data_IF_820609161240
#
_entry.id   IF_820609161240
#
_cell.length_a   1.000
_cell.length_b   1.000
_cell.length_c   1.000
_cell.angle_alpha   90.00
_cell.angle_beta   90.00
_cell.angle_gamma   90.00
#
_symmetry.space_group_name_H-M   'P 1'
#
loop_
_entity.id
_entity.type
_entity.pdbx_description
1 polymer ?
#
# COMPACT_ATOMS: atom_id res chain seq x y z
N UNK A 1 -11.13 49.32 2.74
CA UNK A 1 -9.87 48.08 3.11
C UNK A 1 -8.96 48.82 4.08
N UNK A 2 -9.05 49.96 4.17
CA UNK A 2 -7.59 50.92 5.09
C UNK A 2 -7.90 50.73 6.57
N UNK A 3 -9.13 51.29 6.68
CA UNK A 3 -9.83 51.30 8.16
C UNK A 3 -9.14 49.84 8.98
N UNK A 4 -9.68 49.03 8.62
CA UNK A 4 -8.91 47.76 8.93
C UNK A 4 -7.19 47.31 9.53
N UNK A 5 -6.68 48.09 8.71
CA UNK A 5 -4.84 47.97 8.53
C UNK A 5 -4.95 48.89 10.17
N UNK A 6 -5.32 50.44 9.69
CA UNK A 6 -5.34 51.21 10.65
C UNK A 6 -5.10 50.85 12.30
N UNK A 7 -6.39 50.09 12.62
CA UNK A 7 -6.57 49.30 13.59
C UNK A 7 -5.38 48.49 14.30
N UNK A 8 -5.14 47.55 12.92
CA UNK A 8 -4.35 46.67 13.59
C UNK A 8 -2.93 47.33 13.19
N UNK A 9 -2.64 48.67 13.11
CA UNK A 9 -1.41 48.52 12.89
C UNK A 9 -1.52 49.69 14.50
N UNK A 10 -2.58 50.06 15.02
CA UNK A 10 -2.85 50.36 16.86
C UNK A 10 -2.61 49.73 17.93
N UNK A 11 -2.52 48.19 17.45
CA UNK A 11 -2.28 47.32 18.66
C UNK A 11 -0.92 47.47 19.11
N UNK A 12 -0.29 48.12 20.18
CA UNK A 12 0.66 47.84 20.48
C UNK A 12 0.66 46.19 21.21
N UNK A 13 1.50 45.48 20.55
CA UNK A 13 1.39 44.18 21.22
C UNK A 13 1.87 44.25 22.51
N UNK A 14 1.09 43.64 23.54
CA UNK A 14 1.81 43.54 24.62
C UNK A 14 2.94 43.44 25.03
N UNK A 15 3.74 43.92 25.60
CA UNK A 15 5.12 43.70 25.93
C UNK A 15 5.29 42.73 26.66
N UNK A 16 6.12 41.47 25.41
CA UNK A 16 6.43 40.46 26.34
C UNK A 16 7.02 40.20 27.30
N UNK A 17 6.74 39.53 28.64
CA UNK A 17 7.00 39.58 29.96
C UNK A 17 8.37 38.60 29.42
N UNK A 18 9.93 39.27 29.63
CA UNK A 18 10.51 38.09 29.16
C UNK A 18 10.75 37.00 30.21
N UNK A 19 10.27 37.40 31.61
CA UNK A 19 10.71 36.51 32.77
C UNK A 19 9.81 35.82 32.99
N UNK A 20 8.17 36.07 32.51
CA UNK A 20 7.18 34.88 32.21
C UNK A 20 7.72 34.36 31.55
N UNK A 21 8.23 34.94 30.04
CA UNK A 21 8.53 33.63 29.23
C UNK A 21 9.47 32.79 29.69
N UNK A 22 10.83 33.10 30.18
CA UNK A 22 11.48 31.95 30.82
C UNK A 22 11.04 30.99 31.73
N UNK A 23 9.90 31.44 32.64
CA UNK A 23 9.33 30.18 33.46
C UNK A 23 8.53 29.54 32.83
N UNK A 24 7.78 30.32 31.78
CA UNK A 24 7.09 29.18 30.80
C UNK A 24 7.87 28.34 29.68
N UNK A 25 8.80 28.77 29.75
CA UNK A 25 9.78 27.78 28.91
C UNK A 25 10.51 26.82 29.83
N UNK A 26 10.62 26.94 31.04
CA UNK A 26 11.29 26.18 32.01
C UNK A 26 10.12 25.43 32.74
N UNK A 27 8.99 25.64 32.72
CA UNK A 27 7.56 25.00 33.23
C UNK A 27 7.82 23.82 32.41
N UNK A 28 7.95 24.37 31.08
CA UNK A 28 7.63 23.62 29.68
C UNK A 28 8.44 22.16 30.16
N UNK A 29 9.61 22.74 29.87
CA UNK A 29 11.36 21.55 29.62
C UNK A 29 11.02 20.56 30.89
N UNK A 30 10.94 21.44 32.39
CA UNK A 30 10.25 20.06 33.73
C UNK A 30 8.94 19.31 33.34
N UNK A 31 7.64 20.00 32.57
CA UNK A 31 6.68 18.76 31.82
C UNK A 31 7.28 17.82 30.86
N UNK A 32 7.83 18.43 29.74
CA UNK A 32 8.37 17.47 28.62
C UNK A 32 9.32 16.45 29.50
N UNK A 33 10.43 17.31 30.09
CA UNK A 33 11.35 15.94 31.00
C UNK A 33 10.79 14.90 32.15
N UNK A 34 9.59 15.66 32.42
CA UNK A 34 8.71 14.44 33.16
C UNK A 34 7.41 13.83 32.89
N UNK A 35 7.39 13.58 31.38
CA UNK A 35 6.89 13.26 30.26
C UNK A 35 7.36 12.44 29.61
N UNK A 36 8.70 11.79 29.53
CA UNK A 36 9.48 11.07 28.44
C UNK A 36 8.52 9.81 29.22
N UNK A 37 7.12 9.66 29.01
CA UNK A 37 6.84 8.23 28.81
C UNK A 37 6.38 8.26 27.22
N UNK A 38 7.72 8.08 26.58
CA UNK A 38 7.65 7.29 25.36
C UNK A 38 7.35 5.61 25.47
N UNK A 39 6.05 5.21 25.98
CA UNK A 39 5.60 3.97 26.09
C UNK A 39 5.81 3.86 24.33
N UNK A 40 6.56 3.18 23.98
CA UNK A 40 7.42 2.51 22.83
C UNK A 40 5.83 1.54 21.95
N UNK A 41 5.03 2.36 21.56
CA UNK A 41 4.01 1.48 20.86
C UNK A 41 4.30 0.49 19.89
N UNK A 42 4.17 -0.60 20.50
CA UNK A 42 4.47 -2.15 19.91
C UNK A 42 3.76 -1.72 18.36
N UNK A 43 4.27 -2.29 17.49
CA UNK A 43 3.83 -2.09 16.41
C UNK A 43 2.64 -3.01 16.47
N UNK A 44 2.43 -4.14 16.77
CA UNK A 44 1.36 -4.47 16.29
C UNK A 44 -0.19 -3.50 17.12
N UNK A 45 -0.18 -2.95 17.96
CA UNK A 45 -0.79 -1.58 18.62
C UNK A 45 -1.35 -0.83 17.85
N UNK A 46 -0.07 -0.61 17.24
CA UNK A 46 -0.05 0.84 15.94
C UNK A 46 -1.02 -0.34 14.78
N UNK A 47 -0.83 -1.58 14.54
CA UNK A 47 -1.60 -1.41 13.46
C UNK A 47 -3.03 -2.16 13.61
N UNK A 48 -3.28 -2.46 15.40
CA UNK A 48 -4.94 -2.97 15.66
C UNK A 48 -5.64 -1.31 15.23
N UNK A 49 -4.82 -0.53 16.19
CA UNK A 49 -5.25 1.08 16.01
C UNK A 49 -5.57 1.23 14.32
N UNK A 50 -4.87 1.29 13.45
CA UNK A 50 -5.10 1.14 11.92
C UNK A 50 -5.92 0.86 11.09
N UNK A 51 -6.66 0.00 11.71
CA UNK A 51 -7.88 -1.41 11.12
C UNK A 51 -8.74 -0.61 10.45
N UNK A 52 -8.87 0.07 11.75
CA UNK A 52 -10.36 0.84 11.34
C UNK A 52 -10.74 2.10 10.26
N UNK A 53 -9.41 2.60 10.07
CA UNK A 53 -9.41 4.04 9.22
C UNK A 53 -8.99 3.23 8.07
N UNK A 54 -8.64 2.83 7.97
CA UNK A 54 -8.70 1.23 6.38
C UNK A 54 -10.35 1.28 5.66
N UNK A 55 -10.12 1.72 4.39
CA UNK A 55 -11.47 1.72 3.70
C UNK A 55 -12.26 0.50 3.41
N UNK A 56 -13.30 0.38 4.04
CA UNK A 56 -14.49 -0.60 3.87
C UNK A 56 -15.01 -1.37 2.53
N UNK A 57 -14.61 -0.16 1.86
CA UNK A 57 -14.50 -0.70 0.01
C UNK A 57 -14.10 -1.69 -0.46
N UNK A 58 -12.28 -1.37 -0.29
CA UNK A 58 -11.45 -2.26 -0.53
C UNK A 58 -11.41 -3.23 -0.02
N UNK A 59 -11.61 -3.46 1.31
CA UNK A 59 -12.05 -4.92 2.14
C UNK A 59 -13.03 -5.80 0.85
N UNK A 60 -14.82 -4.90 1.42
CA UNK A 60 -15.49 -5.53 0.20
C UNK A 60 -14.92 -6.51 -0.80
N UNK A 61 -14.33 -5.71 -1.57
CA UNK A 61 -14.12 -5.84 -3.52
C UNK A 61 -13.30 -7.09 -3.36
N UNK A 62 -11.88 -6.76 -2.42
CA UNK A 62 -11.12 -8.09 -1.92
C UNK A 62 -12.36 -9.49 -1.46
N UNK A 63 -13.38 -9.17 -0.54
CA UNK A 63 -13.77 -10.41 -0.56
C UNK A 63 -14.54 -10.57 -1.78
N UNK A 64 -15.11 -9.55 -2.43
CA UNK A 64 -15.70 -10.24 -3.71
C UNK A 64 -15.04 -10.81 -4.43
N UNK A 65 -13.93 -10.70 -5.09
CA UNK A 65 -12.94 -11.66 -5.82
C UNK A 65 -12.40 -12.82 -4.96
N UNK A 66 -12.39 -13.09 -3.72
CA UNK A 66 -12.62 -14.06 -3.01
C UNK A 66 -13.64 -15.34 -3.17
N UNK A 67 -14.87 -14.66 -3.11
CA UNK A 67 -15.97 -15.40 -3.53
C UNK A 67 -16.17 -15.72 -5.05
N UNK A 68 -15.69 -14.79 -6.27
CA UNK A 68 -15.37 -15.32 -7.27
C UNK A 68 -14.66 -16.44 -8.09
N UNK A 69 -13.62 -16.00 -7.45
CA UNK A 69 -12.44 -17.07 -7.33
C UNK A 69 -12.36 -18.42 -7.09
N UNK A 70 -13.49 -18.50 -5.63
CA UNK A 70 -14.13 -20.05 -5.27
C UNK A 70 -14.87 -20.48 -6.03
N UNK A 71 -15.49 -19.44 -6.96
CA UNK A 71 -16.77 -20.31 -7.80
C UNK A 71 -16.13 -20.53 -9.03
N UNK A 72 -14.93 -20.03 -9.41
CA UNK A 72 -14.58 -20.51 -10.46
C UNK A 72 -13.66 -21.51 -10.36
N UNK A 73 -13.01 -21.82 -9.42
CA UNK A 73 -12.42 -23.33 -9.02
C UNK A 73 -13.06 -24.18 -8.82
N UNK A 74 -14.79 -24.23 -8.75
CA UNK A 74 -15.82 -25.15 -8.62
C UNK A 74 -16.42 -25.40 -9.77
N UNK A 75 -16.71 -24.71 -10.62
CA UNK A 75 -17.14 -24.30 -11.89
C UNK A 75 -16.58 -24.99 -13.41
N UNK A 76 -15.19 -24.94 -13.13
CA UNK A 76 -14.14 -24.79 -14.29
C UNK A 76 -13.12 -25.63 -14.20
N UNK A 77 -12.59 -26.07 -15.59
CA UNK A 77 -11.22 -27.02 -15.69
C UNK A 77 -9.98 -26.16 -15.16
N UNK A 78 -9.13 -27.25 -15.10
CA UNK A 78 -7.85 -26.36 -14.14
C UNK A 78 -7.10 -25.70 -14.83
N UNK A 79 -7.18 -25.42 -16.14
CA UNK A 79 -6.53 -24.48 -17.36
C UNK A 79 -7.16 -23.06 -16.91
N UNK A 80 -8.82 -23.27 -17.70
CA UNK A 80 -8.91 -22.05 -17.04
C UNK A 80 -9.58 -20.88 -15.62
N UNK A 81 -9.49 -22.37 -14.78
CA UNK A 81 -9.18 -21.59 -13.26
C UNK A 81 -7.88 -21.26 -13.16
N UNK A 82 -6.49 -21.52 -13.58
CA UNK A 82 -5.26 -21.20 -13.17
C UNK A 82 -5.17 -19.99 -13.74
N UNK A 83 -5.76 -19.87 -15.93
CA UNK A 83 -5.83 -18.67 -15.82
C UNK A 83 -6.85 -17.11 -15.45
N UNK A 84 -7.65 -17.56 -14.86
CA UNK A 84 -8.64 -16.79 -14.60
C UNK A 84 -7.83 -16.67 -13.15
N UNK A 85 -7.31 -17.26 -12.22
CA UNK A 85 -6.89 -16.85 -11.15
C UNK A 85 -5.83 -15.70 -11.52
N UNK A 86 -5.22 -16.33 -12.21
CA UNK A 86 -3.54 -15.54 -12.82
C UNK A 86 -3.94 -13.90 -13.07
N UNK A 87 -4.76 -13.61 -13.44
CA UNK A 87 -5.44 -12.49 -13.80
C UNK A 87 -6.13 -11.64 -12.76
N UNK A 88 -6.57 -12.19 -11.67
CA UNK A 88 -7.41 -12.26 -10.27
C UNK A 88 -6.39 -11.34 -9.32
N UNK A 89 -4.94 -11.20 -9.38
CA UNK A 89 -3.45 -11.01 -9.17
C UNK A 89 -3.28 -9.85 -8.99
N UNK A 90 -3.13 -9.13 -10.43
CA UNK A 90 -2.85 -7.64 -10.73
C UNK A 90 -4.01 -6.96 -10.11
N UNK A 91 -5.41 -7.61 -10.32
CA UNK A 91 -6.74 -6.77 -9.64
C UNK A 91 -6.48 -6.69 -7.89
N UNK A 92 -6.07 -7.32 -7.51
CA UNK A 92 -5.73 -7.82 -6.18
C UNK A 92 -4.27 -6.10 -5.67
N UNK A 93 -3.26 -6.40 -6.69
CA UNK A 93 -2.13 -5.55 -6.54
C UNK A 93 -3.04 -4.00 -6.70
N UNK A 94 -3.85 -4.11 -7.61
CA UNK A 94 -4.24 -3.08 -8.28
C UNK A 94 -5.40 -2.30 -6.67
N UNK A 95 -5.64 -2.86 -5.66
CA UNK A 95 -6.76 -2.34 -4.94
C UNK A 95 -6.04 -2.51 -3.59
N UNK A 96 -4.72 -2.33 -3.74
CA UNK A 96 -3.98 -2.29 -2.94
C UNK A 96 -3.18 -0.80 -2.80
N UNK A 97 -2.97 -0.45 -3.79
CA UNK A 97 -2.23 0.40 -4.19
C UNK A 97 -3.59 1.94 -4.66
N UNK A 98 -4.72 1.54 -4.70
CA UNK A 98 -5.51 1.92 -4.56
C UNK A 98 -5.88 2.75 -2.95
N UNK A 99 -5.72 1.87 -2.19
CA UNK A 99 -5.97 1.92 -0.81
C UNK A 99 -4.87 3.40 -0.39
N UNK A 100 -3.82 3.52 -0.53
CA UNK A 100 -2.37 3.85 -0.88
C UNK A 100 -2.46 5.30 -1.08
N UNK A 101 -3.45 5.56 -2.81
CA UNK A 101 -3.61 7.10 -3.01
C UNK A 101 -4.56 7.46 -2.53
N UNK A 102 -5.32 7.15 -1.98
CA UNK A 102 -6.79 7.77 -1.14
C UNK A 102 -6.12 8.66 -0.11
N UNK A 103 -4.92 8.15 0.11
CA UNK A 103 -4.33 9.32 1.17
C UNK A 103 -3.81 10.10 0.85
N UNK A 104 -3.16 10.24 -0.12
CA UNK A 104 -2.45 11.22 -1.30
C UNK A 104 -3.31 12.16 -1.70
N UNK A 105 -4.41 11.84 -2.44
CA UNK A 105 -5.77 12.45 -3.31
C UNK A 105 -6.52 13.12 -2.09
N UNK A 106 -6.98 13.04 -1.15
CA UNK A 106 -7.91 13.72 0.27
C UNK A 106 -6.90 14.62 1.08
N UNK A 107 -5.76 14.41 0.79
CA UNK A 107 -4.88 15.49 1.84
C UNK A 107 -4.61 14.84 3.11
N UNK A 108 -5.37 13.62 3.47
CA UNK A 108 -5.45 12.98 4.66
C UNK A 108 -3.69 12.89 5.20
N UNK A 109 -2.95 13.14 4.66
CA UNK A 109 -1.87 12.96 4.73
C UNK A 109 -1.32 13.99 6.26
N UNK A 110 -1.86 15.23 6.31
CA UNK A 110 -1.90 16.20 6.90
C UNK A 110 -2.37 15.91 8.42
N UNK A 111 -3.62 15.10 8.39
CA UNK A 111 -4.80 14.86 9.54
C UNK A 111 -3.86 13.41 10.27
N UNK A 112 -3.41 12.83 9.48
CA UNK A 112 -2.58 11.68 9.89
C UNK A 112 -1.04 11.83 10.06
N UNK A 113 -0.30 13.01 9.74
CA UNK A 113 0.70 13.74 10.61
C UNK A 113 0.12 14.51 12.02
N UNK A 114 -0.62 14.78 11.89
CA UNK A 114 -1.16 15.34 13.32
C UNK A 114 -1.84 14.38 14.43
N UNK A 115 -2.05 13.48 14.00
CA UNK A 115 -2.24 12.24 14.85
C UNK A 115 -0.96 11.81 15.40
N UNK A 116 0.20 11.92 15.61
CA UNK A 116 1.17 11.21 16.18
C UNK A 116 1.87 10.38 15.22
N UNK A 117 1.22 9.75 14.27
CA UNK A 117 1.57 8.64 12.98
C UNK A 117 2.77 9.94 12.16
N UNK A 118 3.88 9.17 12.05
CA UNK A 118 4.47 9.54 11.07
C UNK A 118 4.25 8.80 9.54
N UNK A 119 3.86 9.60 8.25
CA UNK A 119 3.04 9.12 7.09
C UNK A 119 4.02 8.30 6.26
N UNK A 120 5.05 7.60 6.86
CA UNK A 120 6.41 6.83 6.73
C UNK A 120 5.21 5.11 7.33
N UNK A 121 5.37 5.57 9.13
CA UNK A 121 4.51 4.53 9.58
C UNK A 121 3.14 4.24 9.11
N UNK A 122 2.27 5.00 8.35
CA UNK A 122 0.85 4.82 8.26
C UNK A 122 0.91 4.09 6.65
N UNK A 123 1.87 4.36 5.90
CA UNK A 123 1.97 4.04 4.24
C UNK A 123 2.46 2.59 4.69
N UNK A 124 3.16 2.18 5.56
CA UNK A 124 3.99 1.11 6.07
C UNK A 124 2.96 -0.55 6.24
N UNK A 125 2.21 0.62 7.10
CA UNK A 125 0.82 -0.41 7.95
C UNK A 125 -0.36 -0.44 6.99
N UNK A 126 -0.37 0.55 6.23
CA UNK A 126 -1.49 0.16 5.01
C UNK A 126 -0.69 -1.29 4.21
N UNK A 127 0.47 -0.79 3.79
CA UNK A 127 1.09 -1.96 2.81
C UNK A 127 1.46 -3.43 3.22
N UNK A 128 1.37 -3.54 5.10
CA UNK A 128 1.92 -4.68 5.42
C UNK A 128 0.29 -5.30 5.94
N UNK A 129 -0.61 -4.33 6.02
CA UNK A 129 -1.89 -5.19 6.17
C UNK A 129 -2.63 -5.56 4.80
N UNK A 130 -2.52 -4.89 3.70
CA UNK A 130 -3.08 -5.26 2.37
C UNK A 130 -2.44 -6.09 1.98
N UNK A 131 -1.13 -6.25 1.89
CA UNK A 131 0.10 -7.37 1.49
C UNK A 131 -0.65 -8.51 1.84
N UNK A 132 -0.87 -8.78 3.72
CA UNK A 132 -0.99 -9.84 4.33
C UNK A 132 -2.21 -10.31 3.64
N UNK A 133 -3.12 -9.81 3.87
CA UNK A 133 -4.50 -10.14 3.26
C UNK A 133 -4.59 -10.60 2.13
N UNK A 134 -3.93 -9.99 1.09
CA UNK A 134 -3.66 -10.91 -0.46
C UNK A 134 -3.10 -11.49 -0.22
N UNK A 135 -1.78 -11.68 0.59
CA UNK A 135 -1.39 -13.22 0.42
C UNK A 135 -2.39 -14.43 1.36
N UNK A 136 -3.43 -14.30 2.23
CA UNK A 136 -4.30 -15.23 2.20
C UNK A 136 -4.81 -15.08 1.32
N UNK A 137 -5.76 -14.74 1.06
CA UNK A 137 -6.22 -14.90 -0.13
C UNK A 137 -5.90 -15.85 -1.39
N UNK A 138 -4.48 -15.41 -1.87
CA UNK A 138 -3.21 -16.57 -2.89
C UNK A 138 -3.31 -17.64 -2.45
N UNK A 139 -3.31 -17.64 -0.91
CA UNK A 139 -2.68 -18.72 -0.10
C UNK A 139 -4.19 -19.82 -0.37
N UNK A 140 -4.89 -19.45 0.41
CA UNK A 140 -6.63 -20.07 -0.36
C UNK A 140 -6.97 -20.17 -1.57
N UNK A 141 -6.38 -19.71 -2.46
CA UNK A 141 -6.68 -20.19 -3.97
C UNK A 141 -5.95 -21.28 -3.92
N UNK A 142 -4.70 -21.37 -4.00
CA UNK A 142 -3.69 -21.88 -4.37
C UNK A 142 -3.86 -23.60 -3.58
N UNK A 143 -4.38 -23.29 -2.16
CA UNK A 143 -4.53 -24.41 -1.43
C UNK A 143 -6.04 -25.45 -1.84
N UNK A 144 -7.10 -24.24 -1.80
CA UNK A 144 -8.11 -24.83 -2.61
C UNK A 144 -7.89 -25.45 -4.68
N UNK A 145 -7.06 -24.78 -5.35
CA UNK A 145 -7.38 -25.26 -6.56
C UNK A 145 -6.06 -26.29 -6.54
N UNK A 146 -4.99 -26.56 -5.52
CA UNK A 146 -4.74 -27.81 -5.17
C UNK A 146 -5.31 -29.01 -5.13
N UNK A 147 -5.46 -28.93 -4.21
CA UNK A 147 -6.90 -30.38 -3.42
C UNK A 147 -7.59 -30.75 -4.75
N UNK A 148 -8.57 -29.55 -5.05
CA UNK A 148 -9.26 -29.58 -5.92
C UNK A 148 -8.94 -30.40 -7.19
N UNK A 149 -7.53 -30.13 -8.22
CA UNK A 149 -7.28 -30.57 -9.14
C UNK A 149 -6.02 -31.81 -8.86
N UNK A 150 -6.01 -31.42 -7.42
CA UNK A 150 -4.75 -32.74 -7.29
C UNK A 150 -3.31 -32.06 -8.27
N UNK A 151 -3.19 -30.72 -7.83
CA UNK A 151 -1.64 -30.19 -8.23
C UNK A 151 -1.25 -29.69 -7.16
N UNK A 152 0.00 -29.44 -7.43
CA UNK A 152 1.00 -28.89 -6.29
C UNK A 152 0.57 -27.41 -5.69
N UNK A 153 0.42 -27.27 -4.10
CA UNK A 153 -0.36 -25.76 -4.30
C UNK A 153 0.72 -25.23 -4.17
N UNK A 154 2.10 -25.48 -4.02
CA UNK A 154 3.22 -24.30 -3.54
C UNK A 154 3.70 -23.74 -5.38
N UNK A 155 3.26 -24.88 -6.27
CA UNK A 155 3.46 -24.16 -7.74
C UNK A 155 2.73 -23.25 -7.82
N UNK A 156 1.04 -23.13 -7.64
CA UNK A 156 0.35 -22.54 -8.17
C UNK A 156 0.33 -20.95 -6.72
N UNK A 157 0.99 -21.10 -5.81
CA UNK A 157 1.23 -19.65 -5.39
C UNK A 157 2.49 -18.84 -5.79
N UNK A 158 3.58 -19.38 -6.68
CA UNK A 158 4.31 -19.00 -7.66
C UNK A 158 3.59 -18.29 -8.47
N UNK A 159 2.90 -19.16 -9.28
CA UNK A 159 2.62 -18.45 -10.40
C UNK A 159 0.98 -17.12 -10.06
N UNK A 160 0.28 -17.41 -8.81
CA UNK A 160 -0.22 -16.06 -8.10
C UNK A 160 0.55 -14.66 -8.14
N UNK A 161 1.90 -15.58 -6.98
CA UNK A 161 2.78 -14.18 -6.45
C UNK A 161 3.53 -13.61 -7.46
N UNK A 162 4.01 -14.06 -8.61
CA UNK A 162 4.72 -13.52 -10.02
C UNK A 162 3.80 -12.22 -10.29
N UNK A 163 3.04 -12.05 -10.66
CA UNK A 163 1.86 -11.19 -11.50
C UNK A 163 1.86 -10.31 -11.08
N UNK A 164 0.77 -10.74 -9.67
CA UNK A 164 0.95 -10.08 -7.92
C UNK A 164 2.00 -8.42 -7.91
N UNK A 165 3.33 -9.07 -7.66
CA UNK A 165 4.59 -8.37 -7.34
C UNK A 165 5.10 -7.65 -8.84
N UNK A 166 4.71 -8.12 -9.69
CA UNK A 166 5.05 -7.56 -11.01
C UNK A 166 4.29 -6.12 -11.02
N UNK A 167 3.01 -6.29 -10.54
CA UNK A 167 1.60 -5.36 -10.98
C UNK A 167 2.16 -4.10 -9.58
N UNK A 168 2.48 -4.86 -8.19
CA UNK A 168 3.04 -3.81 -7.20
C UNK A 168 3.98 -2.72 -7.97
N UNK A 169 5.05 -3.54 -8.23
CA UNK A 169 6.19 -2.66 -8.47
C UNK A 169 5.71 -1.48 -9.63
N UNK A 170 5.09 -1.87 -10.55
CA UNK A 170 5.05 -1.29 -11.54
C UNK A 170 3.84 -0.14 -10.93
N UNK A 171 3.05 -0.29 -10.10
CA UNK A 171 2.26 0.70 -9.39
C UNK A 171 3.02 1.84 -8.46
N UNK A 172 3.55 1.39 -7.87
CA UNK A 172 4.38 2.18 -7.02
C UNK A 172 5.38 3.16 -7.63
N UNK A 173 6.44 2.52 -9.06
CA UNK A 173 7.00 3.39 -9.54
C UNK A 173 6.00 4.35 -10.38
N UNK A 174 5.06 3.62 -10.79
CA UNK A 174 4.46 4.81 -11.50
C UNK A 174 3.40 6.17 -10.20
N UNK A 175 3.60 5.56 -9.01
CA UNK A 175 3.27 7.18 -7.76
C UNK A 175 4.28 7.81 -8.02
N UNK A 176 5.56 6.88 -7.62
CA UNK A 176 6.87 7.74 -7.81
C UNK A 176 6.98 8.74 -9.12
N UNK A 177 6.85 8.30 -10.18
CA UNK A 177 7.02 9.03 -11.53
C UNK A 177 6.08 10.52 -11.80
N UNK A 178 4.66 10.10 -11.35
CA UNK A 178 3.49 11.16 -11.71
C UNK A 178 3.40 12.09 -10.23
N UNK A 179 4.43 12.47 -8.90
CA UNK A 179 4.04 13.54 -7.76
C UNK A 179 2.77 14.04 -7.80
N UNK A 180 2.23 14.11 -8.63
CA UNK A 180 1.12 15.25 -8.24
C UNK A 180 -0.44 14.97 -9.06
N UNK A 181 -0.49 13.67 -9.79
CA UNK A 181 -1.86 14.03 -10.39
C UNK A 181 -2.60 12.20 -9.68
N UNK A 182 -3.52 12.70 -9.41
CA UNK A 182 -4.58 11.07 -9.51
C UNK A 182 -4.25 10.27 -10.39
N UNK A 183 -3.45 9.08 -9.68
CA UNK A 183 -2.81 8.38 -10.51
C UNK A 183 -3.29 7.32 -11.11
N UNK A 184 -4.84 7.06 -10.43
CA UNK A 184 -5.72 6.04 -10.88
C UNK A 184 -6.11 5.62 -12.18
N UNK A 185 -6.08 6.44 -13.34
CA UNK A 185 -6.44 5.77 -14.44
C UNK A 185 -4.81 5.34 -15.36
N UNK A 186 -3.79 6.10 -14.57
CA UNK A 186 -2.88 5.28 -14.98
C UNK A 186 -2.08 3.88 -14.78
N UNK A 187 -2.25 3.87 -13.02
CA UNK A 187 -1.85 2.46 -12.85
C UNK A 187 -3.53 1.43 -13.45
N UNK A 188 -4.41 1.94 -13.28
CA UNK A 188 -5.34 1.23 -13.83
C UNK A 188 -5.51 0.50 -15.70
N UNK A 189 -4.50 1.49 -16.13
CA UNK A 189 -4.22 0.79 -17.64
C UNK A 189 -3.08 -0.19 -17.70
N UNK A 190 -2.06 0.08 -16.34
CA UNK A 190 -1.08 -0.28 -16.27
C UNK A 190 -1.32 -1.90 -15.89
N UNK A 191 -2.69 -1.82 -15.18
CA UNK A 191 -3.29 -3.09 -14.27
C UNK A 191 -3.43 -4.28 -15.80
N UNK A 192 -4.47 -3.49 -16.92
CA UNK A 192 -4.85 -4.08 -17.93
C UNK A 192 -4.16 -4.53 -19.23
N UNK A 193 -2.89 -3.56 -19.13
CA UNK A 193 -1.70 -4.07 -19.80
C UNK A 193 -1.18 -5.55 -19.21
N UNK A 194 -0.77 -5.82 -18.31
CA UNK A 194 -0.01 -6.97 -17.41
C UNK A 194 -1.06 -8.09 -17.92
N UNK A 195 -2.27 -7.64 -17.30
CA UNK A 195 -3.43 -8.66 -17.41
C UNK A 195 -3.26 -9.20 -19.20
N UNK A 196 -3.48 -7.99 -20.29
CA UNK A 196 -3.25 -8.70 -21.74
C UNK A 196 -1.97 -9.25 -21.88
N UNK A 197 -1.30 -9.18 -21.34
CA UNK A 197 0.29 -10.23 -21.68
C UNK A 197 0.30 -11.58 -20.76
N UNK A 198 -0.27 -11.61 -19.21
CA UNK A 198 -0.54 -12.94 -19.03
C UNK A 198 -1.46 -13.63 -19.69
N UNK A 199 -2.72 -12.94 -20.42
CA UNK A 199 -3.72 -13.78 -21.17
C UNK A 199 -3.21 -14.56 -22.42
N UNK A 200 -2.08 -13.48 -23.01
CA UNK A 200 -1.28 -13.51 -24.17
C UNK A 200 -0.25 -15.19 -23.69
N UNK A 201 0.15 -15.20 -22.43
CA UNK A 201 1.24 -15.99 -22.68
C UNK A 201 0.66 -17.09 -22.02
N UNK A 202 -0.45 -17.09 -20.93
CA UNK A 202 -1.42 -18.58 -21.12
C UNK A 202 -1.86 -19.18 -22.18
N UNK A 203 -2.43 -19.12 -23.31
CA UNK A 203 -3.02 -19.02 -24.20
C UNK A 203 -2.06 -19.64 -25.23
N UNK A 204 -0.81 -18.93 -25.38
CA UNK A 204 0.25 -18.97 -26.27
C UNK A 204 1.52 -19.92 -25.99
N UNK A 205 1.60 -19.65 -24.62
CA UNK A 205 2.74 -20.44 -23.93
C UNK A 205 2.19 -21.69 -22.66
N UNK A 206 1.20 -22.42 -22.89
CA UNK A 206 1.21 -23.23 -21.91
C UNK A 206 2.06 -24.34 -20.87
N UNK A 207 2.59 -24.21 -21.36
CA UNK A 207 4.29 -25.06 -21.06
C UNK A 207 5.04 -24.21 -20.33
N UNK A 208 4.74 -22.77 -19.86
CA UNK A 208 5.64 -22.02 -18.89
C UNK A 208 4.76 -21.87 -17.60
N UNK A 209 3.71 -22.85 -17.29
CA UNK A 209 2.81 -22.95 -16.21
C UNK A 209 2.86 -24.77 -16.48
N UNK A 210 3.71 -25.10 -16.57
CA UNK A 210 4.46 -26.60 -16.22
C UNK A 210 5.31 -26.51 -15.15
N UNK A 211 5.52 -27.91 -13.99
CA UNK A 211 6.15 -27.89 -13.34
C UNK A 211 7.95 -27.77 -13.79
N UNK A 212 8.25 -28.17 -15.02
CA UNK A 212 9.77 -27.73 -15.60
C UNK A 212 9.98 -26.41 -15.48
N UNK A 213 9.45 -25.44 -15.00
CA UNK A 213 9.74 -23.79 -15.65
C UNK A 213 9.15 -23.50 -14.55
N UNK A 214 9.12 -24.27 -12.80
CA UNK A 214 9.13 -23.56 -11.52
C UNK A 214 10.18 -22.88 -11.24
N UNK A 215 11.52 -23.28 -11.32
CA UNK A 215 12.95 -22.12 -11.49
C UNK A 215 12.74 -21.24 -12.18
N UNK A 216 11.76 -20.75 -13.26
CA UNK A 216 11.95 -19.75 -13.93
C UNK A 216 11.18 -18.98 -13.03
N UNK A 217 10.05 -19.15 -12.59
CA UNK A 217 9.08 -18.55 -11.62
C UNK A 217 10.18 -17.93 -10.15
N UNK A 218 10.51 -18.67 -10.09
CA UNK A 218 11.00 -18.73 -8.72
C UNK A 218 12.00 -17.40 -8.86
N UNK A 219 13.01 -17.65 -9.82
CA UNK A 219 13.71 -16.54 -10.44
C UNK A 219 13.06 -15.45 -10.35
N UNK A 220 12.04 -15.21 -11.44
CA UNK A 220 11.45 -13.83 -11.74
C UNK A 220 10.44 -13.52 -10.35
N UNK A 221 10.65 -14.01 -9.44
CA UNK A 221 10.00 -13.57 -8.25
C UNK A 221 11.10 -13.07 -7.30
N UNK A 222 12.02 -13.85 -7.24
CA UNK A 222 13.52 -12.93 -6.67
C UNK A 222 13.80 -11.85 -6.93
N UNK A 223 13.64 -11.62 -8.63
CA UNK A 223 13.97 -10.02 -9.21
C UNK A 223 12.68 -9.44 -9.02
N UNK A 224 11.81 -9.66 -8.54
CA UNK A 224 10.58 -8.75 -8.43
C UNK A 224 10.42 -8.10 -7.07
N UNK A 225 10.89 -9.21 -6.08
CA UNK A 225 11.06 -8.96 -4.94
C UNK A 225 12.00 -7.90 -4.45
N UNK A 226 13.08 -8.21 -5.33
CA UNK A 226 14.29 -7.34 -5.33
C UNK A 226 14.29 -5.62 -5.39
N UNK A 227 13.39 -5.59 -6.65
CA UNK A 227 12.20 -4.63 -7.23
C UNK A 227 11.84 -4.01 -5.95
N UNK A 228 10.74 -4.05 -5.79
CA UNK A 228 9.66 -4.04 -4.91
C UNK A 228 10.17 -3.38 -3.56
N UNK A 229 11.26 -4.01 -3.32
CA UNK A 229 12.04 -3.76 -2.00
C UNK A 229 12.54 -2.25 -2.42
N UNK A 230 13.66 -1.95 -3.37
CA UNK A 230 14.11 -1.08 -3.96
C UNK A 230 13.01 0.17 -4.38
N UNK A 231 11.75 -0.29 -5.04
CA UNK A 231 10.70 0.97 -5.12
C UNK A 231 9.83 2.06 -4.04
N UNK A 232 9.85 0.54 -3.13
CA UNK A 232 9.60 0.87 -1.72
C UNK A 232 10.36 1.79 -1.14
N UNK A 233 11.66 1.65 -0.99
CA UNK A 233 12.62 2.60 -0.13
C UNK A 233 13.00 3.58 -0.86
N UNK A 234 13.01 3.72 -2.36
CA UNK A 234 12.91 5.04 -2.75
C UNK A 234 11.97 5.88 -2.59
N UNK A 235 10.77 5.68 -2.52
CA UNK A 235 9.56 5.94 -2.64
C UNK A 235 9.38 6.89 -1.08
N UNK A 236 10.07 6.41 -0.14
CA UNK A 236 10.20 6.67 1.25
C UNK A 236 10.88 8.13 1.45
N UNK A 237 11.90 7.47 0.59
CA UNK A 237 13.01 8.59 0.03
C UNK A 237 12.91 9.93 0.03
N UNK A 238 12.10 10.07 -1.10
CA UNK A 238 11.69 11.20 -2.20
C UNK A 238 10.70 11.75 -1.12
N UNK A 239 9.47 11.28 -0.44
CA UNK A 239 8.42 11.75 0.26
C UNK A 239 8.71 12.90 1.19
N UNK A 240 10.53 12.21 1.76
CA UNK A 240 10.96 13.10 2.60
C UNK A 240 11.24 13.97 2.33
N UNK A 241 11.96 14.52 1.41
CA UNK A 241 12.82 15.46 0.37
C UNK A 241 11.49 15.91 0.49
N UNK A 242 10.20 16.08 -0.10
CA UNK A 242 8.78 16.23 -0.51
C UNK A 242 8.28 17.57 0.54
N UNK A 243 8.30 17.02 1.56
CA UNK A 243 7.93 17.28 3.25
C UNK A 243 8.93 18.50 3.66
N UNK A 244 9.90 18.70 3.62
CA UNK A 244 10.85 19.94 3.81
C UNK A 244 11.04 20.27 2.91
N UNK A 245 10.69 20.28 1.86
CA UNK A 245 10.70 21.88 0.88
C UNK A 245 9.39 22.24 0.74
N UNK A 246 8.33 21.63 1.84
CA UNK A 246 7.02 22.68 1.86
C UNK A 246 7.05 23.36 3.04
N UNK A 247 7.96 23.32 4.32
CA UNK A 247 8.17 24.48 4.91
C UNK A 247 9.41 25.02 4.92
#
# INVERSE_FOLDING_TARGET
MDKWREILNKRELPSIDENKKKQSIEILKMKIANTEITVKESYFEKIKRYIPFMSKTTFLFQFILLLVGILVIKSMNFEKTRLILSLEMPILAFLQIMELEKSFKYNMYEIEMSCKMDLKESISIKLIINTFINLCIMTVFAVMTGTHFEQESYVLILYFLVPFMITNVANILTMRLLKNKSNEIVNMTIMLLINAILFKINIKFPSVYETSSVLVWLALLIITVFYFIKAVYQFYEEEEDYIWNLQ
#
